data_IF_703545843576
#
_entry.id   IF_703545843576
#
_cell.length_a   1.000
_cell.length_b   1.000
_cell.length_c   1.000
_cell.angle_alpha   90.00
_cell.angle_beta   90.00
_cell.angle_gamma   90.00
#
_symmetry.space_group_name_H-M   'P 1'
#
loop_
_entity.id
_entity.type
_entity.pdbx_description
1 polymer ?
#
# COMPACT_ATOMS: atom_id res chain seq x y z
N UNK A 1 1.19 3.94 -7.36
CA UNK A 1 0.15 3.42 -8.22
C UNK A 1 -1.71 3.78 -7.34
N UNK A 2 -2.05 3.75 -8.03
CA UNK A 2 -4.10 4.42 -7.49
C UNK A 2 -4.72 2.73 -8.42
N UNK A 3 -5.48 2.69 -7.76
CA UNK A 3 -6.62 1.28 -7.87
C UNK A 3 -7.54 1.40 -7.60
N UNK A 4 -9.02 1.13 -7.68
CA UNK A 4 -10.32 1.08 -7.17
C UNK A 4 -10.52 -0.22 -6.83
N UNK A 5 -9.68 -1.38 -7.03
CA UNK A 5 -9.66 -2.72 -6.61
C UNK A 5 -8.97 -2.82 -5.53
N UNK A 6 -8.34 -4.35 -5.63
CA UNK A 6 -7.29 -4.82 -4.31
C UNK A 6 -6.12 -4.33 -4.56
N UNK A 7 -5.54 -3.86 -3.90
CA UNK A 7 -3.87 -3.26 -4.16
C UNK A 7 -2.98 -5.16 -4.34
N UNK A 8 -3.59 -6.10 -3.91
CA UNK A 8 -2.79 -6.90 -4.33
C UNK A 8 -3.45 -7.52 -5.78
N UNK A 9 -4.55 -7.52 -6.02
CA UNK A 9 -4.99 -7.70 -6.86
C UNK A 9 -3.65 -7.27 -8.56
N UNK A 10 -4.05 -9.11 -9.26
CA UNK A 10 -3.02 -8.93 -10.71
C UNK A 10 -2.82 -7.49 -11.29
N UNK A 11 -3.58 -6.79 -11.95
CA UNK A 11 -3.48 -5.64 -12.18
C UNK A 11 -2.03 -4.67 -11.38
N UNK A 12 -2.16 -4.37 -9.88
CA UNK A 12 -1.54 -3.21 -9.44
C UNK A 12 -0.02 -4.50 -9.36
N UNK A 13 -0.48 -5.98 -8.81
CA UNK A 13 0.49 -7.27 -8.30
C UNK A 13 1.83 -7.27 -9.38
N UNK A 14 1.44 -7.36 -10.90
CA UNK A 14 2.31 -7.11 -12.31
C UNK A 14 3.30 -6.01 -12.17
N UNK A 15 3.14 -4.88 -11.16
CA UNK A 15 4.03 -3.71 -11.76
C UNK A 15 5.17 -3.68 -10.24
N UNK A 16 4.97 -4.55 -8.86
CA UNK A 16 5.81 -4.45 -8.13
C UNK A 16 5.88 -5.42 -7.22
N UNK A 17 4.96 -6.53 -7.91
CA UNK A 17 5.33 -8.09 -7.47
C UNK A 17 6.04 -8.98 -8.47
N UNK A 18 6.59 -10.29 -7.79
CA UNK A 18 6.81 -11.44 -7.92
C UNK A 18 6.41 -12.27 -7.37
N UNK A 19 5.56 -13.20 -8.65
CA UNK A 19 4.99 -14.31 -7.59
C UNK A 19 4.82 -15.61 -9.15
N UNK A 20 4.76 -16.48 -8.75
CA UNK A 20 4.37 -17.51 -9.74
C UNK A 20 2.51 -17.94 -9.98
N UNK A 21 1.65 -17.08 -8.78
CA UNK A 21 0.34 -17.39 -8.85
C UNK A 21 -0.08 -16.26 -8.18
N UNK A 22 -1.07 -15.32 -9.23
CA UNK A 22 -1.70 -14.04 -8.43
C UNK A 22 -2.53 -14.56 -7.84
N UNK A 23 -3.39 -15.55 -6.94
CA UNK A 23 -4.25 -15.40 -6.15
C UNK A 23 -3.33 -15.84 -4.39
N UNK A 24 -2.12 -15.53 -4.38
CA UNK A 24 -1.27 -15.60 -3.19
C UNK A 24 -1.12 -14.04 -3.13
N UNK A 25 -2.57 -13.27 -3.00
CA UNK A 25 -2.29 -11.88 -2.50
C UNK A 25 -1.42 -11.42 -0.98
N UNK A 26 -1.61 -12.53 -0.21
CA UNK A 26 -0.79 -12.28 0.83
C UNK A 26 0.37 -11.99 0.75
N UNK A 27 0.71 -12.99 0.15
CA UNK A 27 2.28 -13.09 -0.43
C UNK A 27 2.87 -11.96 -1.03
N UNK A 28 2.10 -10.78 -2.12
CA UNK A 28 2.34 -10.20 -2.99
C UNK A 28 2.24 -9.07 -2.17
N UNK A 29 1.69 -8.86 -1.03
CA UNK A 29 1.02 -7.65 0.00
C UNK A 29 2.45 -7.89 0.83
N UNK A 30 2.86 -8.82 1.41
CA UNK A 30 4.22 -8.82 2.48
C UNK A 30 5.40 -8.57 1.17
N UNK A 31 5.86 -8.91 0.11
CA UNK A 31 6.73 -8.84 -0.77
C UNK A 31 6.33 -6.69 -1.03
N UNK A 32 5.37 -6.35 -0.95
CA UNK A 32 5.22 -4.30 -1.24
C UNK A 32 5.58 -4.11 0.01
N UNK A 33 5.32 -4.40 1.18
CA UNK A 33 6.04 -3.71 2.47
C UNK A 33 6.81 -4.62 2.82
N UNK A 34 7.92 -5.58 2.51
CA UNK A 34 9.05 -5.93 2.51
C UNK A 34 9.91 -4.76 1.76
N UNK A 35 9.98 -4.96 0.65
CA UNK A 35 10.36 -4.09 -0.34
C UNK A 35 10.46 -2.64 -0.17
N UNK A 36 9.41 -2.23 0.10
CA UNK A 36 9.31 -0.70 0.37
C UNK A 36 9.48 -0.08 -0.61
N UNK A 37 9.44 -0.03 -1.99
CA UNK A 37 10.00 0.43 -2.75
C UNK A 37 8.53 1.28 -3.86
N UNK A 38 7.60 1.49 -3.06
CA UNK A 38 6.30 2.40 -4.15
C UNK A 38 6.20 3.16 -2.82
N UNK A 39 6.83 4.46 -3.96
CA UNK A 39 6.57 5.81 -2.99
C UNK A 39 5.04 6.58 -2.71
N UNK A 40 4.29 5.47 -3.52
CA UNK A 40 2.59 5.90 -3.63
C UNK A 40 1.55 4.64 -3.79
N UNK A 41 0.74 4.28 -2.80
CA UNK A 41 -0.01 3.73 -3.26
C UNK A 41 -1.63 3.60 -2.64
N UNK A 42 -2.40 3.41 -3.71
CA UNK A 42 -3.83 4.04 -3.12
C UNK A 42 -4.95 2.69 -4.03
N UNK A 43 -5.52 2.17 -2.73
CA UNK A 43 -6.66 1.16 -3.25
C UNK A 43 -7.27 0.80 -2.10
N UNK A 44 -7.55 -0.76 -2.22
CA UNK A 44 -8.74 -1.55 -1.40
C UNK A 44 -7.56 -2.76 -0.86
N UNK A 45 -8.45 -3.41 0.10
CA UNK A 45 -7.90 -4.79 0.31
C UNK A 45 -7.00 -5.12 1.50
N UNK A 46 -7.24 -3.99 2.44
CA UNK A 46 -6.62 -4.29 3.75
C UNK A 46 -6.01 -5.94 4.45
N UNK A 47 -7.64 -6.68 4.34
CA UNK A 47 -7.46 -8.19 4.76
C UNK A 47 -5.75 -8.41 4.53
N UNK A 48 -5.26 -8.63 3.28
CA UNK A 48 -4.31 -9.02 3.35
C UNK A 48 -2.80 -8.50 3.99
N UNK A 49 -3.03 -7.10 4.05
CA UNK A 49 -2.07 -6.29 4.66
C UNK A 49 -2.28 -6.72 6.47
N UNK A 50 -2.00 -7.36 6.97
CA UNK A 50 -2.08 -7.32 8.24
C UNK A 50 -1.01 -6.39 9.13
N UNK A 51 -1.47 -6.62 10.42
CA UNK A 51 -0.45 -5.47 10.95
C UNK A 51 0.98 -6.08 10.81
N UNK A 52 1.65 -7.26 11.13
CA UNK A 52 2.96 -7.52 10.85
C UNK A 52 3.48 -7.07 9.07
N UNK A 53 2.84 -6.81 8.40
CA UNK A 53 3.09 -6.57 6.94
C UNK A 53 3.46 -5.09 7.50
N UNK A 54 2.49 -4.48 7.90
CA UNK A 54 2.43 -2.74 7.73
C UNK A 54 3.55 -2.16 8.56
N UNK A 55 3.23 -3.02 9.88
CA UNK A 55 5.17 -2.34 10.30
C UNK A 55 6.57 -2.58 10.18
N UNK A 56 6.98 -3.20 8.60
CA UNK A 56 7.97 -3.47 8.00
C UNK A 56 7.75 -2.23 7.19
N UNK A 57 6.75 -1.32 6.85
CA UNK A 57 6.44 0.31 6.34
C UNK A 57 7.23 1.55 7.16
N UNK A 58 6.51 0.95 8.84
CA UNK A 58 6.91 2.23 9.49
C UNK A 58 8.69 2.73 9.73
N UNK A 59 9.32 2.21 9.55
CA UNK A 59 11.01 2.18 9.43
C UNK A 59 11.62 2.92 8.39
N UNK A 60 10.39 2.64 6.55
CA UNK A 60 10.35 3.45 5.74
C UNK A 60 10.11 4.41 5.71
N UNK A 61 9.13 5.10 6.62
CA UNK A 61 8.83 6.42 6.82
C UNK A 61 7.47 6.33 6.85
N UNK A 62 7.16 4.97 6.23
CA UNK A 62 5.46 5.22 5.88
C UNK A 62 4.27 5.80 6.81
N UNK A 63 3.55 6.62 5.91
CA UNK A 63 1.89 6.64 6.49
C UNK A 63 1.35 6.12 6.24
N UNK A 64 0.50 5.37 7.01
CA UNK A 64 -0.66 4.46 6.57
C UNK A 64 -2.17 5.04 6.99
N UNK A 65 -2.84 5.40 5.82
CA UNK A 65 -4.00 5.82 6.18
C UNK A 65 -5.29 5.30 6.18
N UNK A 66 -6.21 4.55 6.83
CA UNK A 66 -7.58 3.91 6.73
C UNK A 66 -8.69 4.86 5.86
N UNK A 67 -8.94 5.72 6.27
CA UNK A 67 -10.19 6.34 6.12
C UNK A 67 -9.74 7.60 5.84
N UNK A 68 -11.19 7.85 4.35
CA UNK A 68 -11.31 8.95 3.61
C UNK A 68 -10.96 10.24 4.57
N UNK A 69 -11.42 10.81 5.81
CA UNK A 69 -10.99 11.72 6.52
C UNK A 69 -9.44 11.64 6.97
N UNK A 70 -8.85 10.45 7.44
CA UNK A 70 -7.94 10.62 7.40
C UNK A 70 -6.83 10.93 6.02
N UNK A 71 -6.81 11.02 5.07
CA UNK A 71 -6.53 11.37 3.92
C UNK A 71 -6.52 12.35 3.24
N UNK A 72 -7.85 13.23 3.96
CA UNK A 72 -8.01 14.65 3.64
C UNK A 72 -7.43 15.61 4.44
N UNK A 73 -6.91 14.59 5.99
CA UNK A 73 -6.25 15.87 6.94
C UNK A 73 -4.53 15.26 6.34
N UNK A 74 -4.36 14.07 6.39
CA UNK A 74 -2.92 14.11 5.56
C UNK A 74 -2.78 14.65 4.37
N UNK A 75 -3.37 14.76 3.21
CA UNK A 75 -3.74 16.01 1.77
C UNK A 75 -3.23 17.19 2.34
N UNK A 76 -4.45 17.68 3.20
CA UNK A 76 -3.52 18.91 4.11
C UNK A 76 -2.38 19.42 4.40
N UNK A 77 -2.08 18.47 5.11
CA UNK A 77 -0.72 18.59 5.87
C UNK A 77 0.44 18.28 5.04
N UNK A 78 0.58 17.45 4.15
CA UNK A 78 1.08 17.39 3.09
C UNK A 78 1.48 17.53 1.71
N UNK A 79 -0.01 18.07 1.22
CA UNK A 79 0.49 19.08 -0.17
C UNK A 79 1.49 19.46 -0.63
N UNK A 80 2.44 19.78 0.20
CA UNK A 80 3.48 20.93 -0.27
C UNK A 80 4.94 20.29 -0.15
N UNK A 81 4.90 18.51 0.38
CA UNK A 81 6.41 17.47 0.34
C UNK A 81 5.84 16.10 -0.07
N UNK A 82 4.61 15.83 -1.11
CA UNK A 82 4.52 14.75 -1.95
C UNK A 82 5.35 13.10 -2.23
N UNK A 83 4.75 12.78 -0.94
CA UNK A 83 4.73 11.66 -0.34
C UNK A 83 3.97 10.73 0.27
N UNK A 84 2.95 10.63 -0.52
CA UNK A 84 1.22 10.09 0.17
C UNK A 84 1.59 8.29 -0.25
N UNK A 85 0.88 7.71 0.88
CA UNK A 85 0.99 6.31 0.67
C UNK A 85 -0.45 5.21 1.45
N UNK A 86 -0.07 3.91 1.39
CA UNK A 86 -1.18 3.11 1.38
C UNK A 86 -2.79 3.80 1.97
N UNK A 87 -3.62 3.43 1.26
CA UNK A 87 -4.84 2.87 1.96
C UNK A 87 -5.27 1.41 1.84
N UNK A 88 -5.93 0.82 2.77
CA UNK A 88 -6.58 -0.38 2.68
C UNK A 88 -8.28 -0.66 3.48
#
# INVERSE_FOLDING_TARGET
MTVTSRMAHATPASFAAHIHDRDLESEIADQYCANANLDFSLGGGKRHFIDAFLAKLKPAGYTITLDKTELEAYRAANEAKGTLRMFG
#
